data_IF_829784044984
#
_entry.id   IF_829784044984
#
_cell.length_a   1.000
_cell.length_b   1.000
_cell.length_c   1.000
_cell.angle_alpha   90.00
_cell.angle_beta   90.00
_cell.angle_gamma   90.00
#
_symmetry.space_group_name_H-M   'P 1'
#
loop_
_entity.id
_entity.type
_entity.pdbx_description
1 polymer ?
#
# COMPACT_ATOMS: atom_id res chain seq x y z
N UNK A 1 -28.22 -4.16 4.74
CA UNK A 1 -26.76 -3.81 3.10
C UNK A 1 -26.83 -2.27 3.73
N UNK A 2 -25.64 -2.09 3.47
CA UNK A 2 -25.09 -0.59 3.67
C UNK A 2 -25.20 -0.22 2.19
N UNK A 3 -26.38 1.26 2.29
CA UNK A 3 -26.49 1.36 0.54
C UNK A 3 -25.15 2.32 -0.18
N UNK A 4 -23.79 2.19 0.44
CA UNK A 4 -22.74 2.93 0.08
C UNK A 4 -22.27 1.86 -0.88
N UNK A 5 -22.55 0.51 -0.53
CA UNK A 5 -21.86 -0.71 -1.22
C UNK A 5 -22.25 -1.50 -2.15
N UNK A 6 -24.02 -0.76 -2.85
CA UNK A 6 -24.88 -1.86 -3.38
C UNK A 6 -24.20 -2.20 -4.78
N UNK A 7 -23.35 -1.07 -4.98
CA UNK A 7 -22.58 -1.39 -6.31
C UNK A 7 -21.24 -2.32 -6.84
N UNK A 8 -20.82 -2.36 -5.18
CA UNK A 8 -20.09 -3.52 -5.04
C UNK A 8 -20.31 -4.71 -4.81
N UNK A 9 -21.14 -5.31 -4.37
CA UNK A 9 -21.84 -5.79 -4.42
C UNK A 9 -22.85 -6.76 -5.14
N UNK A 10 -23.26 -5.86 -5.87
CA UNK A 10 -23.48 -6.47 -7.25
C UNK A 10 -22.94 -6.74 -8.57
N UNK A 11 -21.67 -6.50 -8.54
CA UNK A 11 -20.39 -7.15 -9.30
C UNK A 11 -19.29 -8.13 -8.43
N UNK A 12 -19.81 -7.83 -6.71
CA UNK A 12 -18.24 -8.98 -5.97
C UNK A 12 -19.42 -9.96 -5.61
N UNK A 13 -20.36 -9.90 -5.17
CA UNK A 13 -21.52 -10.70 -4.32
C UNK A 13 -21.61 -10.25 -2.88
N UNK A 14 -22.31 -10.73 -2.38
CA UNK A 14 -22.94 -10.71 -0.83
C UNK A 14 -21.39 -11.07 0.18
N UNK A 15 -21.46 -12.45 0.27
CA UNK A 15 -19.89 -12.84 0.81
C UNK A 15 -18.93 -12.17 0.38
N UNK A 16 -18.32 -11.84 -0.46
CA UNK A 16 -17.29 -10.65 -0.42
C UNK A 16 -17.26 -9.49 0.11
N UNK A 17 -18.43 -8.91 0.32
CA UNK A 17 -18.52 -8.01 1.37
C UNK A 17 -18.46 -8.59 2.37
N UNK A 18 -19.12 -9.41 3.00
CA UNK A 18 -19.20 -9.87 4.09
C UNK A 18 -17.76 -9.97 4.54
N UNK A 19 -16.90 -10.75 4.04
CA UNK A 19 -15.66 -11.32 3.59
C UNK A 19 -14.26 -9.79 4.38
N UNK A 20 -14.75 -8.83 2.99
CA UNK A 20 -14.27 -7.66 3.14
C UNK A 20 -14.17 -6.74 4.94
N UNK A 21 -15.39 -7.18 5.25
CA UNK A 21 -15.62 -6.03 5.96
C UNK A 21 -14.81 -6.87 8.10
N UNK A 22 -14.40 -8.19 7.41
CA UNK A 22 -14.39 -8.76 8.18
C UNK A 22 -12.66 -8.86 8.32
N UNK A 23 -12.30 -8.36 6.71
CA UNK A 23 -10.69 -8.29 6.78
C UNK A 23 -10.09 -7.48 7.52
N UNK A 24 -8.47 -7.85 7.78
CA UNK A 24 -7.73 -6.59 8.66
C UNK A 24 -6.64 -6.57 7.24
N UNK A 25 -6.02 -4.94 7.12
CA UNK A 25 -5.10 -4.81 6.38
C UNK A 25 -4.04 -3.92 6.80
N UNK A 26 -2.89 -4.17 6.95
CA UNK A 26 -1.83 -3.98 7.32
C UNK A 26 -0.93 -2.76 5.93
N UNK A 27 -1.09 -1.85 6.48
CA UNK A 27 -0.23 -0.67 5.58
C UNK A 27 0.92 0.05 5.78
N UNK A 28 2.04 -0.23 5.87
CA UNK A 28 3.34 0.29 5.61
C UNK A 28 3.66 1.57 4.61
N UNK A 29 3.55 3.07 5.24
CA UNK A 29 3.77 4.03 4.55
C UNK A 29 2.67 4.49 3.40
N UNK A 30 1.82 6.23 4.40
CA UNK A 30 0.89 6.34 3.79
C UNK A 30 1.51 7.89 2.83
N UNK A 31 1.90 7.09 2.09
CA UNK A 31 2.65 8.41 1.05
C UNK A 31 1.62 8.40 -0.34
N UNK A 32 2.40 8.75 -1.36
CA UNK A 32 1.72 8.88 -2.54
C UNK A 32 0.53 7.70 -3.38
N UNK A 33 1.82 6.32 -3.10
CA UNK A 33 1.19 4.97 -3.16
C UNK A 33 0.07 4.38 -1.65
N UNK A 34 0.54 4.82 -0.82
CA UNK A 34 -0.21 3.81 0.43
C UNK A 34 -1.45 4.90 0.28
N UNK A 35 -1.61 6.20 0.46
CA UNK A 35 -2.71 6.57 0.86
C UNK A 35 -3.83 6.51 -0.47
N UNK A 36 -3.65 6.02 -1.75
CA UNK A 36 -4.68 6.03 -2.66
C UNK A 36 -5.14 4.44 -2.53
N UNK A 37 -4.06 3.51 -1.89
CA UNK A 37 -4.72 1.84 -1.38
C UNK A 37 -5.23 1.95 -0.52
N UNK A 38 -5.19 2.75 0.93
CA UNK A 38 -5.90 2.98 1.77
C UNK A 38 -7.29 3.37 1.41
N UNK A 39 -7.52 4.03 0.48
CA UNK A 39 -8.71 5.21 0.00
C UNK A 39 -9.16 4.03 -0.56
N UNK A 40 -9.06 3.69 -2.01
CA UNK A 40 -9.80 2.16 -2.41
C UNK A 40 -9.82 1.21 -2.13
N UNK A 41 -9.19 0.66 -0.59
CA UNK A 41 -9.72 -0.44 0.49
C UNK A 41 -10.99 0.43 1.32
N UNK A 42 -10.93 1.08 1.73
CA UNK A 42 -11.95 2.11 2.95
C UNK A 42 -13.34 2.19 1.89
N UNK A 43 -12.80 2.31 0.41
CA UNK A 43 -14.37 2.46 -0.44
C UNK A 43 -14.98 0.89 -0.66
N UNK A 44 -14.07 0.03 -0.92
CA UNK A 44 -14.86 -1.10 -1.36
C UNK A 44 -15.35 -1.97 0.16
N UNK A 45 -14.80 -1.42 1.19
CA UNK A 45 -15.27 -2.06 2.41
C UNK A 45 -14.48 -2.72 3.22
N UNK A 46 -13.49 -2.59 3.45
CA UNK A 46 -12.87 -3.41 3.68
C UNK A 46 -12.91 -2.71 5.54
N UNK A 47 -13.11 -3.62 6.69
CA UNK A 47 -13.42 -3.09 7.55
C UNK A 47 -12.05 -2.95 8.88
N UNK A 48 -10.98 -3.32 8.64
CA UNK A 48 -9.95 -2.93 9.75
C UNK A 48 -8.88 -2.86 8.78
N UNK A 49 -8.10 -1.98 9.51
CA UNK A 49 -6.67 -1.24 9.59
C UNK A 49 -5.46 -0.92 10.40
N UNK A 50 -4.42 -1.29 9.87
CA UNK A 50 -3.26 -1.34 10.54
C UNK A 50 -2.39 0.08 9.80
N UNK A 51 -2.22 1.02 10.37
CA UNK A 51 -1.46 2.27 9.80
C UNK A 51 -0.12 2.09 10.00
N UNK A 52 0.68 2.58 9.32
CA UNK A 52 1.97 2.71 9.28
C UNK A 52 2.62 3.73 8.93
N UNK A 53 3.35 5.25 9.17
CA UNK A 53 3.59 6.10 8.81
C UNK A 53 4.40 6.67 10.17
N UNK A 54 5.36 7.63 9.76
CA UNK A 54 5.91 8.83 11.09
C UNK A 54 5.83 10.20 10.65
N UNK A 55 5.92 10.19 9.29
CA UNK A 55 5.64 11.52 8.89
C UNK A 55 4.80 12.45 8.93
N UNK A 56 4.86 13.61 8.76
CA UNK A 56 4.15 15.19 8.57
C UNK A 56 3.25 14.95 7.21
N UNK A 57 2.67 15.57 7.24
CA UNK A 57 2.15 16.17 5.72
C UNK A 57 2.63 17.61 5.30
N UNK A 58 3.43 17.69 4.53
CA UNK A 58 3.82 18.52 4.03
C UNK A 58 3.42 19.11 2.64
N UNK A 59 3.55 20.18 2.79
CA UNK A 59 3.24 21.03 1.62
C UNK A 59 3.78 20.61 0.33
N UNK A 60 5.03 19.95 0.01
CA UNK A 60 5.72 18.98 -1.47
C UNK A 60 5.10 18.02 -1.58
N UNK A 61 3.96 17.20 -0.60
CA UNK A 61 2.84 15.57 -0.52
C UNK A 61 1.72 16.90 -1.18
N UNK A 62 1.27 17.68 -1.85
CA UNK A 62 -0.35 17.76 -2.17
C UNK A 62 -0.09 17.66 -3.71
N UNK A 63 0.42 17.42 -4.08
CA UNK A 63 0.58 17.07 -5.80
C UNK A 63 0.29 15.31 -5.85
N UNK A 64 0.48 14.82 -4.77
CA UNK A 64 0.33 13.23 -4.72
C UNK A 64 0.06 12.07 -4.49
N UNK A 65 -0.15 13.32 -2.72
CA UNK A 65 -0.85 12.33 -1.81
C UNK A 65 -2.38 13.05 -1.61
N UNK A 66 -3.62 11.53 -1.50
CA UNK A 66 -4.51 12.45 -1.55
C UNK A 66 -5.14 12.81 -0.08
N UNK A 67 -4.02 12.50 0.67
CA UNK A 67 -4.72 12.88 2.52
C UNK A 67 -3.97 14.27 2.86
N UNK A 68 -3.25 14.60 1.76
CA UNK A 68 -2.65 16.12 1.87
C UNK A 68 -2.90 17.49 1.12
N UNK A 69 -3.54 18.32 1.92
CA UNK A 69 -3.94 19.48 1.44
C UNK A 69 -3.72 20.37 1.93
N UNK A 70 -4.28 21.39 1.77
CA UNK A 70 -3.38 22.92 2.75
C UNK A 70 -3.94 23.25 3.99
N UNK A 71 -5.26 22.34 4.33
CA UNK A 71 -5.60 22.18 5.74
C UNK A 71 -4.96 21.02 6.70
N UNK A 72 -4.33 20.26 6.04
CA UNK A 72 -3.50 19.02 6.52
C UNK A 72 -2.28 19.15 6.59
N UNK A 73 -1.75 19.77 6.29
CA UNK A 73 -0.09 20.28 6.47
C UNK A 73 0.38 20.34 8.04
N UNK A 74 1.50 20.17 8.29
CA UNK A 74 2.15 19.43 9.87
C UNK A 74 0.87 19.16 10.52
N UNK A 75 0.54 18.03 10.04
CA UNK A 75 -0.43 16.93 10.87
C UNK A 75 0.07 15.25 10.83
N UNK A 76 0.32 14.45 11.43
CA UNK A 76 0.62 13.16 11.18
C UNK A 76 -0.03 12.82 10.22
N UNK A 77 0.43 12.07 9.06
CA UNK A 77 0.08 11.24 7.98
C UNK A 77 -1.04 10.19 8.63
N UNK A 78 -0.68 9.47 9.73
CA UNK A 78 -1.56 8.42 10.02
C UNK A 78 -2.66 8.97 11.14
N UNK A 79 -3.13 9.81 11.12
CA UNK A 79 -3.81 10.68 11.86
C UNK A 79 -5.25 11.15 10.70
N UNK A 80 -4.32 11.94 9.90
CA UNK A 80 -5.16 12.69 8.82
C UNK A 80 -5.88 11.40 7.73
N UNK A 81 -4.98 10.29 7.68
CA UNK A 81 -5.32 9.11 7.19
C UNK A 81 -6.52 8.19 7.25
N UNK A 82 -6.68 8.44 9.07
CA UNK A 82 -7.90 7.47 10.34
C UNK A 82 -8.54 8.41 10.21
N UNK A 83 -9.20 10.00 9.98
CA UNK A 83 -9.92 10.66 9.91
C UNK A 83 -10.48 10.46 8.63
N UNK A 84 -9.97 10.60 7.43
CA UNK A 84 -10.35 10.23 5.88
C UNK A 84 -11.10 8.63 6.15
N UNK A 85 -10.52 8.02 6.18
CA UNK A 85 -11.38 6.62 6.26
C UNK A 85 -12.70 6.39 7.13
N UNK A 86 -12.47 7.27 8.63
CA UNK A 86 -13.78 7.29 9.06
C UNK A 86 -14.73 8.20 8.40
N UNK A 87 -14.58 9.61 7.46
CA UNK A 87 -15.48 10.02 6.50
C UNK A 87 -16.76 9.11 5.59
N UNK A 88 -15.12 8.24 5.14
CA UNK A 88 -15.84 7.13 3.60
C UNK A 88 -16.33 5.82 4.53
N UNK A 89 -15.89 5.27 5.79
CA UNK A 89 -16.66 3.94 6.60
C UNK A 89 -16.64 4.27 7.86
N UNK A 90 -17.67 4.61 8.53
CA UNK A 90 -17.51 5.02 9.95
C UNK A 90 -17.16 3.98 10.90
N UNK A 91 -17.58 2.72 10.55
CA UNK A 91 -18.04 1.60 11.32
C UNK A 91 -16.09 0.63 11.10
N UNK A 92 -15.40 1.74 10.63
CA UNK A 92 -13.99 0.91 10.14
C UNK A 92 -13.63 1.20 11.68
N UNK A 93 -12.57 -0.25 11.99
CA UNK A 93 -11.48 -0.22 13.09
C UNK A 93 -9.79 0.47 12.24
N UNK A 94 -9.19 1.36 12.76
CA UNK A 94 -8.16 1.69 12.50
C UNK A 94 -7.72 1.51 13.86
N UNK A 95 -5.85 0.96 13.54
CA UNK A 95 -5.09 1.18 14.46
C UNK A 95 -3.82 2.00 13.75
N UNK A 96 -3.52 3.33 14.18
CA UNK A 96 -2.23 3.78 14.03
C UNK A 96 -1.08 3.54 14.52
N UNK A 97 0.27 4.17 13.53
CA UNK A 97 1.33 3.40 14.20
C UNK A 97 2.59 4.89 13.79
N UNK A 98 2.20 5.82 14.64
CA UNK A 98 3.26 7.22 14.36
C UNK A 98 4.95 6.69 14.28
N UNK A 99 5.50 5.56 13.71
CA UNK A 99 6.63 5.00 13.89
C UNK A 99 7.58 5.08 12.86
N UNK A 100 8.48 4.87 12.62
CA UNK A 100 9.34 4.48 11.90
C UNK A 100 9.81 2.46 11.41
N UNK A 101 9.11 2.36 10.55
CA UNK A 101 9.18 1.04 10.54
C UNK A 101 10.68 0.44 10.21
N UNK A 102 11.55 0.04 11.15
CA UNK A 102 12.66 -0.96 10.93
C UNK A 102 13.21 -2.36 11.41
N UNK A 103 14.23 -3.23 11.17
CA UNK A 103 14.45 -4.13 11.85
C UNK A 103 14.07 -4.49 12.49
N UNK A 104 14.81 -3.17 14.05
CA UNK A 104 14.33 -3.15 15.52
C UNK A 104 13.37 -3.22 15.78
N UNK A 105 12.66 -2.28 15.20
CA UNK A 105 11.09 -2.28 15.36
C UNK A 105 9.98 -3.33 16.15
N UNK A 106 8.95 -3.58 17.13
CA UNK A 106 8.60 -4.33 17.78
C UNK A 106 7.79 -4.95 16.00
N UNK A 107 7.08 -6.07 16.83
CA UNK A 107 6.19 -6.59 15.49
C UNK A 107 4.92 -6.12 15.52
N UNK A 108 4.46 -5.05 14.72
CA UNK A 108 3.22 -4.17 14.70
C UNK A 108 1.99 -4.99 14.20
N UNK A 109 2.36 -6.40 13.56
CA UNK A 109 1.14 -7.48 13.27
C UNK A 109 1.93 -8.71 13.39
N UNK A 110 0.22 -9.78 13.51
CA UNK A 110 0.83 -11.24 13.58
C UNK A 110 0.21 -11.85 12.41
N UNK A 111 0.10 -13.14 12.23
CA UNK A 111 -0.68 -13.80 11.98
C UNK A 111 -2.73 -13.45 11.34
N UNK A 112 -3.05 -12.83 12.47
CA UNK A 112 -4.06 -12.26 12.20
C UNK A 112 -4.19 -11.40 11.55
N UNK A 113 -3.05 -10.88 10.58
CA UNK A 113 -3.95 -10.46 9.92
C UNK A 113 -3.40 -10.76 8.53
N UNK A 114 -4.86 -10.44 7.64
CA UNK A 114 -5.58 -10.94 6.30
C UNK A 114 -4.33 -10.70 5.23
N UNK A 115 -3.57 -9.37 5.39
CA UNK A 115 -3.13 -8.85 4.37
C UNK A 115 -2.13 -7.92 4.54
N UNK A 116 -0.92 -7.66 4.26
CA UNK A 116 0.09 -6.37 4.46
C UNK A 116 0.37 -5.95 3.04
N UNK A 117 0.38 -4.40 3.13
CA UNK A 117 1.29 -3.83 1.58
C UNK A 117 2.06 -3.14 2.28
N UNK A 118 3.25 -2.94 1.24
CA UNK A 118 4.16 -2.14 1.68
C UNK A 118 4.86 -1.26 0.18
N UNK A 119 4.31 0.06 0.94
CA UNK A 119 4.26 1.34 0.36
C UNK A 119 5.23 1.61 0.68
N UNK A 120 6.37 1.43 1.67
CA UNK A 120 7.79 2.23 2.15
C UNK A 120 8.36 2.52 0.69
N UNK A 121 9.37 3.54 1.22
CA UNK A 121 10.84 3.60 0.40
C UNK A 121 11.65 3.18 0.74
N UNK A 122 11.74 3.29 2.02
CA UNK A 122 13.56 2.59 2.58
C UNK A 122 13.68 1.15 2.35
N UNK A 123 14.36 1.03 1.30
CA UNK A 123 14.62 -0.37 1.39
C UNK A 123 15.01 -1.32 2.30
N UNK A 124 15.40 -0.87 3.41
CA UNK A 124 15.79 -1.88 4.42
C UNK A 124 14.63 -2.14 5.03
N UNK A 125 13.61 -1.35 5.26
CA UNK A 125 12.20 -1.77 5.76
C UNK A 125 11.41 -2.38 5.14
N UNK A 126 11.52 -1.84 3.58
CA UNK A 126 10.95 -3.16 2.89
C UNK A 126 11.21 -5.00 2.67
N UNK A 127 12.33 -4.93 2.92
CA UNK A 127 13.10 -6.14 2.72
C UNK A 127 12.65 -6.59 4.46
N UNK A 128 12.78 -5.92 5.64
CA UNK A 128 12.21 -6.43 7.01
C UNK A 128 10.53 -6.74 6.18
N UNK A 129 10.02 -6.10 6.35
CA UNK A 129 8.22 -6.30 6.10
C UNK A 129 8.02 -7.43 5.30
N UNK A 130 9.02 -7.50 4.08
CA UNK A 130 8.85 -8.96 3.86
C UNK A 130 9.37 -10.20 4.36
N UNK A 131 10.07 -10.14 5.25
CA UNK A 131 10.58 -11.04 5.92
C UNK A 131 9.50 -11.21 7.10
N UNK A 132 9.34 -10.45 7.54
CA UNK A 132 8.04 -10.60 8.65
C UNK A 132 6.96 -11.46 8.41
N UNK A 133 6.30 -10.50 7.04
CA UNK A 133 5.16 -11.38 6.64
C UNK A 133 5.55 -12.76 6.16
N UNK A 134 6.56 -12.69 5.61
CA UNK A 134 6.88 -14.67 5.37
C UNK A 134 7.40 -15.43 6.50
N UNK A 135 7.48 -14.79 7.78
CA UNK A 135 8.01 -15.64 9.38
C UNK A 135 6.10 -15.98 9.70
N UNK A 136 5.02 -15.39 9.84
CA UNK A 136 3.81 -15.08 10.01
C UNK A 136 2.74 -15.49 8.67
N UNK A 137 3.50 -15.91 7.26
CA UNK A 137 2.74 -16.47 6.96
C UNK A 137 1.71 -15.39 5.94
N UNK A 138 1.59 -14.28 6.33
CA UNK A 138 0.70 -13.46 5.55
C UNK A 138 0.90 -13.10 4.27
N UNK A 139 -0.25 -13.01 3.38
CA UNK A 139 0.24 -12.52 2.25
C UNK A 139 0.76 -11.10 1.79
N UNK A 140 1.54 -10.56 1.00
CA UNK A 140 2.42 -9.40 0.85
C UNK A 140 2.09 -8.48 -0.51
N UNK A 141 1.65 -7.28 -0.72
CA UNK A 141 1.92 -6.82 -1.91
C UNK A 141 2.83 -5.62 -1.77
N UNK A 142 4.09 -5.16 -2.33
CA UNK A 142 4.76 -4.17 -2.60
C UNK A 142 4.95 -3.85 -3.61
N UNK A 143 4.73 -2.42 -3.14
CA UNK A 143 4.95 -1.22 -4.57
C UNK A 143 6.66 -1.29 -5.02
N UNK A 144 6.71 -1.34 -6.33
CA UNK A 144 8.14 -1.00 -6.66
C UNK A 144 8.34 0.51 -7.00
N UNK A 145 9.50 1.57 -7.60
CA UNK A 145 9.17 2.84 -7.55
C UNK A 145 8.48 3.65 -8.78
N UNK A 146 7.71 4.54 -8.00
CA UNK A 146 7.23 5.14 -9.09
C UNK A 146 7.37 6.43 -9.21
N UNK A 147 8.47 6.86 -8.87
CA UNK A 147 9.11 8.38 -9.12
C UNK A 147 9.91 7.99 -10.50
N UNK A 148 10.05 9.36 -10.60
CA UNK A 148 10.42 9.93 -12.38
C UNK A 148 9.85 9.03 -13.71
N UNK A 149 8.18 9.05 -13.31
CA UNK A 149 7.80 8.47 -14.21
C UNK A 149 6.64 9.24 -14.60
N UNK A 150 6.01 9.21 -15.81
CA UNK A 150 4.73 9.62 -16.67
C UNK A 150 3.53 8.69 -16.88
N UNK A 151 4.07 7.55 -17.54
CA UNK A 151 2.87 6.81 -18.35
C UNK A 151 2.41 5.56 -16.95
N UNK A 152 1.37 6.17 -16.26
CA UNK A 152 0.51 4.74 -15.56
C UNK A 152 0.39 3.44 -16.10
N UNK A 153 -0.07 3.93 -17.23
CA UNK A 153 -0.17 2.29 -18.06
C UNK A 153 0.70 1.36 -18.16
N UNK A 154 2.01 1.31 -18.11
CA UNK A 154 2.81 0.71 -17.61
C UNK A 154 3.52 0.03 -16.50
N UNK A 155 2.31 0.20 -15.59
CA UNK A 155 1.95 -0.63 -14.50
C UNK A 155 1.95 -2.28 -14.74
N UNK A 156 2.96 -3.48 -14.28
CA UNK A 156 2.15 -4.51 -14.17
C UNK A 156 2.33 -5.04 -12.80
N UNK A 157 1.90 -6.12 -12.34
CA UNK A 157 1.71 -6.96 -11.38
C UNK A 157 2.05 -8.23 -11.84
N UNK A 158 3.23 -8.31 -11.12
CA UNK A 158 3.96 -9.82 -11.61
C UNK A 158 4.62 -10.40 -10.13
N UNK A 159 5.57 -11.51 -9.95
CA UNK A 159 6.10 -11.60 -9.02
C UNK A 159 7.73 -11.08 -9.14
N UNK A 160 8.30 -10.48 -8.26
CA UNK A 160 9.41 -9.79 -8.26
C UNK A 160 10.48 -10.00 -9.00
N UNK A 161 10.37 -11.62 -9.24
CA UNK A 161 11.76 -11.84 -10.03
C UNK A 161 11.12 -11.92 -12.03
N UNK A 162 10.24 -11.47 -12.03
CA UNK A 162 9.33 -10.89 -13.34
C UNK A 162 9.86 -9.71 -13.68
N UNK A 163 10.25 -8.74 -13.30
CA UNK A 163 10.56 -7.46 -13.07
C UNK A 163 11.39 -7.12 -14.05
N UNK A 164 11.27 -5.99 -14.69
CA UNK A 164 12.78 -5.03 -15.43
C UNK A 164 12.38 -3.87 -14.86
N UNK A 165 14.04 -3.52 -15.77
CA UNK A 165 14.28 -1.78 -15.72
C UNK A 165 14.02 -1.13 -14.69
N UNK A 166 13.39 -1.49 -13.48
CA UNK A 166 13.23 -0.46 -11.79
C UNK A 166 14.83 -1.21 -11.50
N UNK A 167 15.13 0.14 -10.88
CA UNK A 167 16.20 -0.10 -10.10
C UNK A 167 15.92 -1.02 -8.63
N UNK A 168 15.15 -0.19 -8.00
CA UNK A 168 14.16 -0.83 -6.65
C UNK A 168 14.10 -2.10 -6.74
N UNK A 169 13.55 -2.88 -7.67
CA UNK A 169 13.06 -4.03 -8.32
C UNK A 169 14.53 -5.00 -8.25
N UNK A 170 15.66 -4.66 -8.27
CA UNK A 170 16.98 -4.82 -8.74
C UNK A 170 17.55 -5.21 -7.14
N UNK A 171 17.64 -4.25 -6.49
CA UNK A 171 18.10 -4.31 -5.29
C UNK A 171 16.84 -5.05 -4.50
N UNK A 172 15.82 -5.18 -4.57
CA UNK A 172 15.29 -6.23 -3.30
C UNK A 172 15.27 -7.55 -3.98
N UNK A 173 15.51 -8.29 -5.43
CA UNK A 173 15.49 -9.20 -5.66
C UNK A 173 16.49 -10.03 -5.03
N UNK A 174 17.61 -8.90 -5.41
CA UNK A 174 19.45 -9.58 -4.75
C UNK A 174 18.77 -9.92 -3.28
N UNK A 175 18.57 -8.97 -1.99
CA UNK A 175 18.54 -8.53 -0.82
C UNK A 175 17.13 -10.01 -0.35
N UNK A 176 16.08 -10.40 -1.14
CA UNK A 176 15.34 -10.92 -0.69
C UNK A 176 15.67 -12.49 -1.19
N UNK A 177 16.78 -12.77 -2.04
CA UNK A 177 17.67 -14.01 -2.34
C UNK A 177 18.87 -14.44 -1.29
N UNK A 178 19.15 -13.82 -0.76
CA UNK A 178 20.66 -14.01 0.16
C UNK A 178 19.28 -14.65 1.60
N UNK A 179 17.96 -13.97 1.80
CA UNK A 179 17.30 -14.71 2.98
C UNK A 179 16.08 -15.97 2.67
N UNK A 180 16.73 -16.36 0.96
CA UNK A 180 15.57 -17.40 0.58
C UNK A 180 14.51 -17.37 0.77
N UNK A 181 14.10 -15.99 0.48
CA UNK A 181 12.63 -15.86 -0.01
C UNK A 181 12.73 -15.74 -1.22
N UNK A 182 11.62 -16.57 -2.04
CA UNK A 182 11.98 -17.22 -3.12
C UNK A 182 10.58 -16.02 -4.40
N UNK A 183 9.56 -15.67 -3.86
CA UNK A 183 8.49 -15.05 -4.33
C UNK A 183 8.07 -13.39 -3.34
N UNK A 184 7.82 -12.86 -4.26
CA UNK A 184 6.83 -11.58 -3.75
C UNK A 184 6.43 -10.57 -4.68
N UNK A 185 4.82 -10.69 -4.70
CA UNK A 185 4.17 -9.75 -5.53
C UNK A 185 3.88 -8.73 -5.43
N UNK A 186 4.24 -8.09 -6.64
CA UNK A 186 4.70 -6.57 -6.92
C UNK A 186 4.06 -5.81 -8.15
N UNK A 187 4.08 -4.57 -7.62
CA UNK A 187 3.84 -3.40 -8.56
C UNK A 187 4.43 -2.46 -8.92
N UNK A 188 4.85 -2.66 -10.15
CA UNK A 188 6.14 -2.40 -10.71
C UNK A 188 5.72 -1.38 -12.45
N UNK A 189 6.26 -1.01 -12.78
CA UNK A 189 6.25 0.05 -13.92
C UNK A 189 7.24 -0.82 -15.27
N UNK A 190 6.92 -0.91 -16.29
CA UNK A 190 8.07 -0.86 -17.32
C UNK A 190 8.74 0.48 -17.95
N UNK A 191 7.97 1.18 -17.41
CA UNK A 191 8.83 2.78 -17.89
C UNK A 191 10.28 3.06 -17.40
N UNK A 192 11.03 3.05 -18.12
CA UNK A 192 12.30 3.71 -17.73
C UNK A 192 12.05 5.15 -16.89
N UNK A 193 12.70 5.03 -15.59
CA UNK A 193 12.81 6.61 -14.96
C UNK A 193 13.78 8.02 -15.90
N UNK A 194 13.10 9.11 -15.79
CA UNK A 194 13.76 9.70 -16.37
C UNK A 194 14.89 10.18 -15.63
N UNK A 195 15.81 10.66 -16.02
CA UNK A 195 17.18 11.47 -15.43
C UNK A 195 17.02 12.69 -15.29
N UNK A 196 16.43 12.87 -13.69
CA UNK A 196 16.40 14.06 -13.40
C UNK A 196 16.92 14.22 -11.75
N UNK A 197 16.96 15.52 -11.55
CA UNK A 197 17.88 15.63 -10.15
C UNK A 197 18.28 14.64 -9.54
N UNK A 198 19.02 15.22 -8.07
CA UNK A 198 19.05 13.96 -7.24
C UNK A 198 17.37 14.00 -6.32
N UNK A 199 16.98 14.59 -6.51
CA UNK A 199 15.42 14.00 -5.82
C UNK A 199 14.53 13.55 -6.98
N UNK A 200 13.78 12.44 -7.36
CA UNK A 200 12.93 11.78 -7.45
C UNK A 200 11.84 13.02 -8.08
N UNK A 201 11.15 13.19 -9.06
CA UNK A 201 10.26 14.17 -9.62
C UNK A 201 9.04 13.04 -9.47
N UNK A 202 7.64 13.59 -8.76
CA UNK A 202 6.45 12.39 -9.31
C UNK A 202 5.27 13.91 -9.78
N UNK A 203 4.30 12.43 -9.96
CA UNK A 203 3.10 13.63 -10.66
C UNK A 203 1.70 12.62 -9.94
N UNK A 204 0.83 13.29 -10.09
CA UNK A 204 -0.64 13.07 -8.59
C UNK A 204 -0.60 11.59 -9.46
N UNK A 205 -0.65 11.24 -10.82
CA UNK A 205 -1.38 10.42 -11.46
C UNK A 205 -0.86 8.94 -11.46
N UNK A 206 0.49 8.97 -11.03
CA UNK A 206 1.43 7.32 -11.59
C UNK A 206 1.03 7.21 -10.51
N UNK A 207 1.81 7.24 -9.04
CA UNK A 207 1.92 6.90 -8.04
C UNK A 207 0.28 6.69 -7.17
N UNK A 208 -0.98 7.34 -7.65
CA UNK A 208 -1.86 6.88 -7.52
C UNK A 208 -2.66 5.74 -8.04
N UNK A 209 -2.63 5.75 -9.33
CA UNK A 209 -2.65 4.07 -10.41
C UNK A 209 -2.16 3.35 -9.68
N UNK A 210 -0.72 2.87 -8.92
CA UNK A 210 -0.07 2.44 -8.76
C UNK A 210 -0.95 1.78 -7.29
N UNK A 211 -1.23 2.45 -6.35
CA UNK A 211 -1.79 2.79 -5.35
C UNK A 211 -3.23 1.91 -5.87
N UNK A 212 -4.10 2.11 -6.87
CA UNK A 212 -4.93 1.69 -6.74
C UNK A 212 -5.42 0.12 -7.32
N UNK A 213 -4.21 0.26 -8.35
CA UNK A 213 -3.96 -1.29 -8.66
C UNK A 213 -3.25 -2.34 -7.76
N UNK A 214 -2.84 -2.04 -6.42
CA UNK A 214 -2.57 -2.26 -5.23
C UNK A 214 -3.84 -2.81 -4.48
N UNK A 215 -4.79 -1.71 -4.42
CA UNK A 215 -5.98 -1.92 -3.85
C UNK A 215 -6.93 -2.58 -4.35
N UNK A 216 -6.79 -3.02 -5.37
CA UNK A 216 -7.35 -3.98 -6.55
C UNK A 216 -7.49 -5.32 -6.47
N UNK A 217 -5.83 -5.41 -6.52
CA UNK A 217 -5.07 -6.81 -6.02
C UNK A 217 -5.08 -7.46 -4.72
N UNK A 218 -4.70 -6.77 -3.87
CA UNK A 218 -5.72 -6.64 -2.61
C UNK A 218 -7.15 -7.27 -2.09
N UNK A 219 -7.87 -6.78 -3.01
CA UNK A 219 -9.61 -7.30 -2.34
C UNK A 219 -9.59 -8.75 -3.32
N UNK A 220 -8.63 -8.77 -4.73
CA UNK A 220 -8.96 -9.97 -5.42
C UNK A 220 -8.36 -11.48 -4.68
N UNK A 221 -7.33 -10.91 -3.79
CA UNK A 221 -6.67 -12.30 -3.19
C UNK A 221 -7.43 -12.09 -1.93
N UNK A 222 -7.98 -11.10 -1.19
CA UNK A 222 -9.23 -11.09 0.29
C UNK A 222 -10.20 -12.39 0.01
N UNK A 223 -11.41 -12.01 -1.34
CA UNK A 223 -12.21 -12.41 -1.64
C UNK A 223 -11.77 -13.78 -2.39
N UNK A 224 -11.14 -14.55 -2.91
CA UNK A 224 -10.46 -15.82 -3.33
C UNK A 224 -10.75 -16.88 -2.28
N UNK A 225 -11.93 -17.28 -2.68
CA UNK A 225 -12.26 -18.95 -1.96
C UNK A 225 -10.70 -19.75 -2.08
N UNK A 226 -10.67 -20.06 -0.87
CA UNK A 226 -9.23 -21.01 -0.07
C UNK A 226 -10.12 -22.38 -0.51
#
# INVERSE_FOLDING_TARGET
MQEQYIRTELLLGEEAIKKLKKSTVAIFGIGGVGSYVLEGLARIGVGNFILVDRDEVSLSNINRQIIATTKTVGRKKVDVAKERVLEINPDCNIQIFDKFFMPDSEDIFDDKVDYVVDAIDTVTAKIELVVRANKYKVPIISSMGTGNKLDPTKFEVCDINKTSVCPLAKVMRKELRKRDIKKLKVVYSKEEPKKVGQVPGSVSFVPSVAGLIIAGEVVKDLIKES
#
